data_IF_500927251625
#
_entry.id   IF_500927251625
#
_cell.length_a   1.000
_cell.length_b   1.000
_cell.length_c   1.000
_cell.angle_alpha   90.00
_cell.angle_beta   90.00
_cell.angle_gamma   90.00
#
_symmetry.space_group_name_H-M   'P 1'
#
loop_
_entity.id
_entity.type
_entity.pdbx_description
1 polymer ?
#
# COMPACT_ATOMS: atom_id res chain seq x y z
N UNK A 1 -9.97 -8.83 2.07
CA UNK A 1 -10.08 -7.45 2.60
C UNK A 1 -8.49 -6.59 2.23
N UNK A 2 -7.70 -7.43 2.55
CA UNK A 2 -5.97 -6.66 2.50
C UNK A 2 -5.41 -6.70 0.70
N UNK A 3 -5.95 -7.35 0.20
CA UNK A 3 -6.15 -7.57 -1.49
C UNK A 3 -6.75 -6.20 -2.38
N UNK A 4 -7.79 -5.77 -1.45
CA UNK A 4 -8.75 -5.06 -1.97
C UNK A 4 -7.77 -3.78 -2.08
N UNK A 5 -7.51 -3.31 -0.82
CA UNK A 5 -6.45 -2.23 -0.13
C UNK A 5 -5.10 -2.32 -1.51
N UNK A 6 -4.68 -3.16 -1.70
CA UNK A 6 -3.55 -3.11 -2.76
C UNK A 6 -4.10 -2.80 -4.00
N UNK A 7 -5.01 -3.02 -4.29
CA UNK A 7 -5.44 -2.58 -6.01
C UNK A 7 -6.13 -0.99 -5.36
N UNK A 8 -6.58 -0.30 -4.51
CA UNK A 8 -6.75 0.83 -4.16
C UNK A 8 -5.33 1.47 -3.98
N UNK A 9 -4.55 1.00 -3.57
CA UNK A 9 -3.09 1.70 -3.62
C UNK A 9 -2.70 1.54 -5.40
N UNK A 10 -2.50 0.69 -5.81
CA UNK A 10 -1.97 0.83 -7.04
C UNK A 10 -3.10 1.64 -8.14
N UNK A 11 -4.35 1.64 -7.86
CA UNK A 11 -4.89 2.81 -8.52
C UNK A 11 -5.07 4.28 -8.68
N UNK A 12 -4.70 4.79 -6.96
CA UNK A 12 -4.27 5.81 -6.38
C UNK A 12 -3.03 6.42 -7.00
N UNK A 13 -1.79 5.22 -7.30
CA UNK A 13 -0.25 5.62 -7.62
C UNK A 13 -0.63 5.82 -9.20
N UNK A 14 -1.28 5.19 -9.70
CA UNK A 14 -1.48 5.81 -10.68
C UNK A 14 -2.23 6.69 -11.73
N UNK A 15 -3.49 7.39 -10.95
CA UNK A 15 -4.34 8.50 -10.88
C UNK A 15 -3.00 9.62 -10.24
N UNK A 16 -2.29 9.30 -10.25
CA UNK A 16 -1.55 10.62 -9.42
C UNK A 16 -0.13 10.61 -10.47
N UNK A 17 0.15 9.50 -11.50
CA UNK A 17 1.41 9.58 -12.09
C UNK A 17 2.81 8.70 -11.91
N UNK A 18 2.57 8.59 -10.28
CA UNK A 18 3.38 7.92 -9.32
C UNK A 18 3.58 6.57 -10.13
N UNK A 19 3.08 5.08 -10.74
CA UNK A 19 3.49 4.56 -11.53
C UNK A 19 2.76 4.05 -13.00
N UNK A 20 3.96 3.81 -14.14
CA UNK A 20 3.01 3.79 -15.24
C UNK A 20 2.44 1.94 -15.48
N UNK A 21 3.10 0.65 -14.44
CA UNK A 21 2.23 -0.27 -14.89
C UNK A 21 2.27 -1.30 -13.50
N UNK A 22 1.41 -2.30 -13.41
CA UNK A 22 1.40 -2.88 -12.13
C UNK A 22 2.89 -3.55 -12.04
N UNK A 23 3.60 -4.00 -13.09
CA UNK A 23 5.04 -4.24 -12.84
C UNK A 23 5.46 -3.28 -11.96
N UNK A 24 5.86 -1.94 -12.35
CA UNK A 24 6.48 -0.98 -11.07
C UNK A 24 5.66 -1.04 -9.89
N UNK A 25 4.37 -1.02 -9.50
CA UNK A 25 4.18 -0.82 -8.66
C UNK A 25 4.73 -2.34 -7.72
N UNK A 26 4.93 -3.43 -8.23
CA UNK A 26 5.09 -4.26 -7.72
C UNK A 26 6.52 -4.30 -7.34
N UNK A 27 7.29 -4.22 -8.16
CA UNK A 27 9.25 -3.66 -8.02
C UNK A 27 9.19 -2.69 -7.23
N UNK A 28 8.59 -1.61 -7.65
CA UNK A 28 9.32 -0.26 -6.77
C UNK A 28 8.33 0.39 -5.66
N UNK A 29 7.02 0.01 -5.56
CA UNK A 29 6.54 0.17 -4.45
C UNK A 29 6.23 -0.68 -3.44
N UNK A 30 5.88 -2.12 -3.91
CA UNK A 30 6.06 -3.58 -2.73
C UNK A 30 7.50 -3.89 -3.06
N UNK A 31 7.99 -3.71 -3.32
CA UNK A 31 9.59 -5.11 -3.06
C UNK A 31 9.12 -6.29 -3.36
N UNK A 32 8.72 -6.45 -4.98
CA UNK A 32 8.08 -7.73 -4.70
C UNK A 32 8.07 -8.00 -6.40
N UNK A 33 8.47 -9.27 -6.87
CA UNK A 33 8.26 -9.61 -8.23
C UNK A 33 6.99 -8.67 -8.73
N UNK A 34 7.41 -9.51 -10.30
CA UNK A 34 6.48 -8.50 -11.07
C UNK A 34 5.16 -9.04 -11.08
N UNK A 35 5.16 -10.60 -10.74
CA UNK A 35 4.21 -11.52 -10.70
C UNK A 35 3.02 -11.49 -9.43
N UNK A 36 3.68 -10.67 -8.43
CA UNK A 36 3.18 -10.71 -7.11
C UNK A 36 1.52 -10.57 -7.01
N UNK A 37 1.17 -9.36 -7.46
CA UNK A 37 -0.21 -9.11 -7.57
C UNK A 37 -1.19 -10.26 -8.18
N UNK A 38 -0.21 -10.83 -9.55
CA UNK A 38 -1.17 -12.36 -10.32
C UNK A 38 -0.95 -13.18 -9.06
N UNK A 39 0.09 -13.24 -8.47
CA UNK A 39 -0.02 -14.49 -7.62
C UNK A 39 -1.21 -14.75 -6.53
N UNK A 40 -1.30 -13.32 -5.61
CA UNK A 40 -2.76 -13.12 -4.63
C UNK A 40 -3.61 -13.21 -5.47
N UNK A 41 -4.04 -12.70 -6.39
CA UNK A 41 -5.21 -13.29 -7.33
C UNK A 41 -5.46 -14.89 -7.41
N UNK A 42 -4.52 -15.50 -7.94
CA UNK A 42 -5.13 -16.93 -8.34
C UNK A 42 -4.77 -18.07 -7.47
N UNK A 43 -3.44 -17.56 -6.45
CA UNK A 43 -3.63 -18.68 -5.04
C UNK A 43 -4.91 -17.96 -3.95
N UNK A 44 -5.18 -17.02 -4.18
CA UNK A 44 -5.74 -16.47 -3.08
C UNK A 44 -5.94 -16.36 -1.70
N UNK A 45 -4.63 -15.56 -1.74
CA UNK A 45 -3.94 -15.30 -0.82
C UNK A 45 -4.22 -14.10 -0.56
N UNK A 46 -3.64 -13.45 0.99
CA UNK A 46 -4.07 -12.17 1.28
C UNK A 46 -2.11 -11.76 1.13
N UNK A 47 -1.82 -10.72 1.06
CA UNK A 47 -0.71 -10.28 0.90
C UNK A 47 -0.04 -10.19 2.58
N UNK A 48 1.48 -10.19 1.64
CA UNK A 48 2.51 -10.47 3.44
C UNK A 48 2.06 -8.92 3.92
N UNK A 49 2.49 -9.29 5.16
CA UNK A 49 2.88 -8.42 6.43
C UNK A 49 3.87 -7.23 5.65
N UNK A 50 4.42 -8.01 5.23
CA UNK A 50 6.42 -7.18 4.81
C UNK A 50 5.84 -6.66 3.20
N UNK A 51 5.16 -6.81 2.33
CA UNK A 51 4.74 -5.72 1.26
C UNK A 51 3.79 -5.10 1.93
N UNK A 52 2.65 -5.12 2.88
CA UNK A 52 2.27 -4.11 3.47
C UNK A 52 2.39 -3.10 4.16
N UNK A 53 3.95 -3.21 4.88
CA UNK A 53 4.90 -2.29 5.35
C UNK A 53 5.62 -1.35 4.92
N UNK A 54 6.36 -2.11 3.57
CA UNK A 54 6.73 -1.52 2.45
C UNK A 54 6.27 -0.33 1.72
N UNK A 55 4.97 -0.55 1.71
CA UNK A 55 3.91 0.39 0.76
C UNK A 55 3.33 1.70 1.73
N UNK A 56 3.20 0.93 2.91
CA UNK A 56 2.91 2.42 3.71
C UNK A 56 3.98 2.99 4.31
N UNK A 57 5.01 2.13 4.58
CA UNK A 57 6.13 3.24 5.08
C UNK A 57 6.24 4.42 3.64
N UNK A 58 6.22 3.52 2.49
CA UNK A 58 6.51 4.79 0.97
C UNK A 58 5.48 5.57 0.96
N UNK A 59 4.29 5.28 1.37
CA UNK A 59 2.87 6.15 1.17
C UNK A 59 3.10 7.47 2.21
N UNK A 60 3.99 7.26 3.20
CA UNK A 60 4.11 7.77 4.42
C UNK A 60 4.54 8.75 4.07
N UNK A 61 6.25 8.11 3.35
CA UNK A 61 7.10 9.40 3.48
C UNK A 61 6.69 10.11 1.93
N UNK A 62 6.50 9.70 1.29
CA UNK A 62 6.22 10.93 0.08
C UNK A 62 4.89 12.08 0.03
N UNK A 63 3.97 10.79 1.15
CA UNK A 63 3.01 12.60 1.88
C UNK A 63 3.69 13.75 2.39
N UNK A 64 4.62 12.80 3.36
CA UNK A 64 5.36 13.75 4.16
C UNK A 64 6.17 15.03 3.58
N UNK A 65 7.13 14.29 2.51
CA UNK A 65 7.45 15.14 1.26
C UNK A 65 6.35 16.11 0.38
N UNK A 66 5.32 15.87 0.01
CA UNK A 66 4.37 16.76 -0.65
C UNK A 66 3.71 17.73 1.11
N UNK A 67 3.75 17.37 1.97
CA UNK A 67 2.96 18.52 2.99
C UNK A 67 4.08 19.60 2.97
N UNK A 68 5.58 19.17 2.99
CA UNK A 68 7.07 20.23 2.98
C UNK A 68 6.91 21.11 1.47
N UNK A 69 6.02 20.86 0.58
CA UNK A 69 6.35 21.93 -0.62
C UNK A 69 5.15 23.21 -0.58
N UNK A 70 4.41 22.39 -0.06
CA UNK A 70 3.10 23.74 0.78
C UNK A 70 2.71 23.80 -1.23
N UNK A 71 2.27 23.46 -2.14
CA UNK A 71 1.17 23.25 -3.15
C UNK A 71 -0.13 22.95 -2.70
N UNK A 72 -0.71 23.70 -2.99
CA UNK A 72 -2.45 23.39 -2.53
C UNK A 72 -2.73 21.80 -3.62
N UNK A 73 -2.52 21.24 -4.44
CA UNK A 73 -2.65 20.40 -5.40
C UNK A 73 -1.94 19.27 -4.54
N UNK A 74 -0.88 19.15 -4.24
CA UNK A 74 -0.37 18.16 -3.04
C UNK A 74 -0.94 17.90 -1.90
N UNK A 75 -2.11 18.27 -1.33
CA UNK A 75 -2.57 18.40 -0.31
C UNK A 75 -3.40 17.42 -0.28
N UNK A 76 -4.35 16.97 -1.27
CA UNK A 76 -5.43 16.48 -1.40
C UNK A 76 -4.70 15.19 -1.63
N UNK A 77 -3.80 14.89 -2.35
CA UNK A 77 -2.73 13.43 -2.70
C UNK A 77 -2.18 13.40 -1.37
N UNK A 78 -1.76 14.08 -0.41
CA UNK A 78 -0.93 14.28 0.71
C UNK A 78 -2.07 13.07 1.48
N UNK A 79 -2.98 13.64 1.42
CA UNK A 79 -3.93 12.95 2.45
C UNK A 79 -4.31 11.91 2.56
N UNK A 80 -4.58 11.63 0.99
CA UNK A 80 -5.02 10.51 0.48
C UNK A 80 -3.70 9.19 0.82
N UNK A 81 -2.63 9.77 0.39
CA UNK A 81 -1.19 8.67 0.22
C UNK A 81 -1.41 8.01 2.03
N UNK A 82 -1.84 9.39 2.76
CA UNK A 82 -1.26 9.07 4.38
C UNK A 82 -2.64 8.36 5.10
N UNK A 83 -3.91 7.98 4.41
CA UNK A 83 -5.12 7.36 4.63
C UNK A 83 -4.79 6.01 4.10
N UNK A 84 -4.28 5.84 3.24
CA UNK A 84 -3.54 4.06 2.38
C UNK A 84 -2.60 3.66 3.54
N UNK A 85 -1.58 4.84 3.97
CA UNK A 85 -0.20 3.87 4.32
C UNK A 85 -0.94 3.40 6.18
N UNK A 86 -2.28 4.47 6.68
CA UNK A 86 -2.72 3.89 7.77
C UNK A 86 -3.77 2.88 7.73
N UNK A 87 -4.25 2.73 6.28
CA UNK A 87 -4.96 1.42 6.51
C UNK A 87 -4.09 0.21 6.42
N UNK A 88 -3.28 0.25 5.36
CA UNK A 88 -1.53 -0.52 5.74
C UNK A 88 -1.47 -1.21 7.01
N UNK A 89 -1.12 0.10 7.77
CA UNK A 89 -0.89 -0.28 8.80
C UNK A 89 -1.79 -1.32 9.79
N UNK A 90 -2.77 -0.54 9.88
CA UNK A 90 -4.19 -1.62 10.46
C UNK A 90 -4.85 -2.64 9.84
N UNK A 91 -4.46 -3.02 8.84
CA UNK A 91 -4.73 -4.11 8.28
C UNK A 91 -3.48 -5.42 8.46
N UNK A 92 -2.21 -4.58 8.96
CA UNK A 92 -1.30 -5.23 9.84
C UNK A 92 -1.37 -5.67 10.88
N UNK A 93 -1.72 -4.95 12.26
CA UNK A 93 -2.49 -5.01 13.15
C UNK A 93 -3.55 -5.94 13.13
N UNK A 94 -4.33 -5.77 12.52
CA UNK A 94 -5.53 -6.54 12.63
C UNK A 94 -5.80 -8.07 12.39
N UNK A 95 -4.46 -8.32 11.44
CA UNK A 95 -4.08 -9.60 11.04
C UNK A 95 -3.18 -9.97 11.89
N UNK A 96 -2.02 -9.86 13.01
CA UNK A 96 -1.35 -9.91 13.88
C UNK A 96 -2.23 -10.60 15.10
N UNK A 97 -3.07 -9.60 15.31
CA UNK A 97 -4.36 -9.58 16.67
C UNK A 97 -5.17 -10.76 16.33
N UNK A 98 -5.67 -11.12 15.11
CA UNK A 98 -6.07 -12.42 14.75
C UNK A 98 -5.42 -13.93 14.85
N UNK A 99 -3.86 -13.20 14.92
CA UNK A 99 -3.34 -14.64 14.68
C UNK A 99 -2.80 -14.49 16.31
N UNK A 100 -2.51 -14.05 17.17
CA UNK A 100 -2.12 -14.49 18.38
C UNK A 100 -3.60 -14.61 19.08
N UNK A 101 -4.69 -14.14 18.91
CA UNK A 101 -5.57 -14.23 19.58
C UNK A 101 -6.52 -15.44 19.30
N UNK A 102 -6.25 -15.98 18.08
CA UNK A 102 -6.54 -17.74 17.60
C UNK A 102 -5.95 -18.75 18.14
N UNK A 103 -4.82 -18.44 19.20
CA UNK A 103 -4.31 -19.33 19.62
C UNK A 103 -4.41 -19.35 20.83
N UNK A 104 -5.00 -18.55 21.86
CA UNK A 104 -5.68 -18.02 23.49
C UNK A 104 -6.87 -18.87 22.94
#
# INVERSE_FOLDING_TARGET
>A
MSRQLLHEVRDVLRAADAIASEREFCERWLGKSECYMRTLRFSQIEPSADALATVSNKLKYYSEQMNAKDAQHLKELSMEFERLAEACWTSIQTTARRKWAAVA
#
